data_IF_884729714699
#
_entry.id   IF_884729714699
#
_cell.length_a   1.000
_cell.length_b   1.000
_cell.length_c   1.000
_cell.angle_alpha   90.00
_cell.angle_beta   90.00
_cell.angle_gamma   90.00
#
_symmetry.space_group_name_H-M   'P 1'
#
loop_
_entity.id
_entity.type
_entity.pdbx_description
1 polymer ?
#
# COMPACT_ATOMS: atom_id res chain seq x y z
N UNK A 1 -6.83 -1.90 -33.97
CA UNK A 1 -7.77 -1.74 -33.20
C UNK A 1 -8.74 -0.88 -33.06
N UNK A 2 -9.88 -1.48 -33.32
CA UNK A 2 -10.89 -0.24 -32.96
C UNK A 2 -10.76 0.56 -31.47
N UNK A 3 -11.40 1.93 -31.34
CA UNK A 3 -11.13 2.34 -30.32
C UNK A 3 -12.38 2.06 -29.22
N UNK A 4 -13.30 1.19 -29.73
CA UNK A 4 -14.38 0.66 -28.92
C UNK A 4 -13.54 -0.63 -28.03
N UNK A 5 -12.25 -1.50 -28.90
CA UNK A 5 -11.93 -2.77 -28.50
C UNK A 5 -11.04 -1.96 -27.08
N UNK A 6 -10.12 -0.89 -27.08
CA UNK A 6 -9.37 -0.03 -26.82
C UNK A 6 -9.88 0.41 -25.08
N UNK A 7 -11.15 0.76 -25.36
CA UNK A 7 -12.07 1.43 -24.29
C UNK A 7 -12.35 -0.25 -23.11
N UNK A 8 -12.92 -1.09 -23.96
CA UNK A 8 -13.02 -2.63 -23.24
C UNK A 8 -12.27 -3.31 -22.12
N UNK A 9 -10.46 -2.99 -22.67
CA UNK A 9 -8.89 -3.44 -22.37
C UNK A 9 -8.71 -2.76 -21.28
N UNK A 10 -9.36 -1.44 -21.18
CA UNK A 10 -8.82 -0.68 -19.99
C UNK A 10 -9.61 -0.54 -19.01
N UNK A 11 -11.00 -0.86 -18.93
CA UNK A 11 -12.32 -0.41 -18.62
C UNK A 11 -11.95 -1.28 -16.68
N UNK A 12 -11.25 -2.20 -16.24
CA UNK A 12 -10.75 -3.03 -15.16
C UNK A 12 -9.57 -1.59 -14.61
N UNK A 13 -8.81 -1.37 -15.29
CA UNK A 13 -7.70 -0.17 -15.16
C UNK A 13 -8.32 1.38 -14.44
N UNK A 14 -9.22 1.29 -15.08
CA UNK A 14 -10.29 2.75 -15.15
C UNK A 14 -11.19 2.50 -13.74
N UNK A 15 -11.46 1.18 -13.75
CA UNK A 15 -12.02 0.94 -12.35
C UNK A 15 -11.18 0.89 -11.16
N UNK A 16 -9.64 0.61 -11.54
CA UNK A 16 -9.06 0.85 -10.14
C UNK A 16 -8.76 1.84 -9.42
N UNK A 17 -8.40 3.25 -10.84
CA UNK A 17 -8.35 4.49 -10.71
C UNK A 17 -9.58 5.15 -9.79
N UNK A 18 -10.57 4.30 -9.83
CA UNK A 18 -11.99 5.28 -9.17
C UNK A 18 -12.16 4.68 -8.03
N UNK A 19 -11.53 3.20 -7.91
CA UNK A 19 -11.68 2.36 -6.46
C UNK A 19 -10.57 3.75 -5.79
N UNK A 20 -9.33 3.97 -6.29
CA UNK A 20 -8.47 4.59 -5.72
C UNK A 20 -8.81 6.14 -5.32
N UNK A 21 -9.07 6.73 -6.05
CA UNK A 21 -10.27 8.17 -6.16
C UNK A 21 -11.21 7.98 -4.63
N UNK A 22 -12.75 6.87 -4.65
CA UNK A 22 -13.70 6.93 -3.61
C UNK A 22 -12.34 6.97 -2.42
N UNK A 23 -11.60 5.98 -2.52
CA UNK A 23 -10.89 5.93 -1.11
C UNK A 23 -10.47 7.23 -0.16
N UNK A 24 -9.61 7.96 -1.12
CA UNK A 24 -9.16 8.84 -0.91
C UNK A 24 -10.23 9.62 -0.53
N UNK A 25 -11.41 10.32 -1.48
CA UNK A 25 -12.26 10.72 -0.79
C UNK A 25 -13.11 10.50 0.93
N UNK A 26 -13.27 9.03 0.58
CA UNK A 26 -13.63 8.49 1.88
C UNK A 26 -13.04 8.83 3.41
N UNK A 27 -11.61 8.69 2.95
CA UNK A 27 -10.66 8.71 3.87
C UNK A 27 -10.31 10.22 4.40
N UNK A 28 -10.62 11.37 3.68
CA UNK A 28 -10.66 12.64 3.64
C UNK A 28 -11.78 13.15 4.17
N UNK A 29 -13.71 12.57 4.09
CA UNK A 29 -14.73 13.56 3.94
C UNK A 29 -14.59 12.63 5.52
N UNK A 30 -14.86 11.31 5.88
CA UNK A 30 -14.83 10.74 6.79
C UNK A 30 -13.27 10.29 7.63
N UNK A 31 -12.91 11.25 8.62
CA UNK A 31 -11.66 10.57 9.08
C UNK A 31 -12.20 9.44 10.53
N UNK A 32 -12.90 9.99 10.98
CA UNK A 32 -13.48 8.78 11.90
C UNK A 32 -13.69 7.14 11.42
N UNK A 33 -13.83 6.99 10.03
CA UNK A 33 -13.86 5.77 9.69
C UNK A 33 -12.76 4.91 9.47
N UNK A 34 -12.52 3.88 10.32
CA UNK A 34 -11.57 2.67 10.13
C UNK A 34 -10.87 2.51 8.90
N UNK A 35 -9.63 2.65 9.27
CA UNK A 35 -9.39 2.20 7.75
C UNK A 35 -9.84 0.84 6.79
N UNK A 36 -9.69 -0.03 6.98
CA UNK A 36 -10.30 -1.27 6.31
C UNK A 36 -11.43 -1.01 5.96
N UNK A 37 -12.36 -0.44 6.83
CA UNK A 37 -13.98 -0.27 6.22
C UNK A 37 -13.67 0.27 4.96
N UNK A 38 -12.96 1.81 5.04
CA UNK A 38 -12.74 2.68 4.16
C UNK A 38 -12.07 2.00 2.66
N UNK A 39 -11.20 1.44 2.55
CA UNK A 39 -10.67 0.27 1.71
C UNK A 39 -11.92 -0.32 0.82
N UNK A 40 -12.42 -1.70 1.87
CA UNK A 40 -13.11 -2.39 1.38
C UNK A 40 -14.62 -1.47 0.59
N UNK A 41 -15.05 -0.72 1.34
CA UNK A 41 -16.03 0.44 0.60
C UNK A 41 -15.69 0.58 -0.88
N UNK A 42 -14.18 1.18 -0.89
CA UNK A 42 -14.12 1.80 -2.06
C UNK A 42 -13.65 0.38 -3.06
N UNK A 43 -13.56 -0.66 -2.78
CA UNK A 43 -13.22 -1.80 -3.54
C UNK A 43 -14.50 -2.09 -4.17
N UNK A 44 -15.32 -2.07 -2.91
CA UNK A 44 -16.94 -3.16 -3.61
C UNK A 44 -17.65 -1.89 -4.04
N UNK A 45 -17.55 -0.32 -4.14
CA UNK A 45 -18.02 0.22 -4.88
C UNK A 45 -17.64 -0.07 -6.60
N UNK A 46 -16.30 0.14 -6.46
CA UNK A 46 -15.83 0.12 -8.27
C UNK A 46 -16.19 -1.30 -8.97
N UNK A 47 -16.25 -2.23 -7.75
CA UNK A 47 -16.15 -3.72 -8.09
C UNK A 47 -17.95 -3.62 -9.04
N UNK A 48 -18.86 -3.25 -8.31
CA UNK A 48 -20.54 -2.77 -8.35
C UNK A 48 -20.19 -1.80 -10.07
N UNK A 49 -19.54 -0.83 -9.95
CA UNK A 49 -19.58 0.30 -11.12
C UNK A 49 -18.74 -0.78 -12.32
N UNK A 50 -17.96 -1.38 -12.24
CA UNK A 50 -17.52 -2.16 -12.92
C UNK A 50 -17.88 -3.47 -13.57
N UNK A 51 -18.67 -4.39 -12.94
CA UNK A 51 -19.50 -5.53 -12.73
C UNK A 51 -21.00 -4.71 -13.87
N UNK A 52 -21.73 -3.73 -13.43
CA UNK A 52 -22.58 -2.94 -13.94
C UNK A 52 -22.40 -2.25 -15.18
N UNK A 53 -21.25 -1.83 -15.44
CA UNK A 53 -20.76 -1.42 -16.88
C UNK A 53 -20.61 -2.39 -17.61
N UNK A 54 -20.22 -3.75 -17.24
CA UNK A 54 -20.09 -5.01 -18.19
C UNK A 54 -21.48 -6.01 -18.19
N UNK A 55 -22.24 -5.55 -17.61
CA UNK A 55 -24.13 -6.63 -17.79
C UNK A 55 -25.15 -5.72 -18.40
N UNK A 56 -24.82 -3.87 -18.35
CA UNK A 56 -25.59 -3.03 -18.51
C UNK A 56 -24.73 -2.05 -19.90
N UNK A 57 -23.75 -2.13 -20.06
CA UNK A 57 -23.08 -1.79 -20.96
C UNK A 57 -23.33 -1.89 -22.27
N UNK A 58 -23.12 -0.98 -23.35
CA UNK A 58 -23.99 -0.61 -24.74
C UNK A 58 -23.19 -2.26 -25.56
N UNK A 59 -24.46 -3.08 -25.66
CA UNK A 59 -24.13 -4.87 -26.25
C UNK A 59 -23.18 -4.88 -27.55
N UNK A 60 -23.83 -3.54 -28.67
CA UNK A 60 -23.03 -3.16 -29.98
C UNK A 60 -21.60 -2.97 -29.54
N UNK A 61 -20.58 -3.40 -28.49
CA UNK A 61 -19.40 -2.72 -28.53
C UNK A 61 -18.64 -4.32 -28.39
N UNK A 62 -19.45 -5.10 -27.79
CA UNK A 62 -19.22 -6.44 -27.30
C UNK A 62 -18.35 -7.30 -28.55
N UNK A 63 -17.65 -7.94 -29.05
CA UNK A 63 -17.11 -8.93 -29.65
C UNK A 63 -17.80 -9.80 -30.19
N UNK A 64 -17.78 -10.37 -31.25
CA UNK A 64 -18.39 -11.49 -31.55
C UNK A 64 -18.25 -12.32 -30.84
N UNK A 65 -19.27 -13.36 -29.96
CA UNK A 65 -18.84 -14.83 -29.49
C UNK A 65 -18.81 -14.31 -27.78
N UNK A 66 -19.21 -12.83 -27.10
CA UNK A 66 -18.84 -12.89 -26.26
C UNK A 66 -19.90 -12.41 -25.48
N UNK A 67 -20.52 -12.82 -24.44
CA UNK A 67 -21.34 -12.28 -23.63
C UNK A 67 -21.52 -11.46 -22.37
N UNK A 68 -22.32 -10.39 -21.85
CA UNK A 68 -22.35 -9.19 -21.04
C UNK A 68 -21.94 -10.59 -19.86
N UNK A 69 -21.95 -11.52 -19.29
CA UNK A 69 -21.71 -12.31 -17.98
C UNK A 69 -20.32 -12.38 -17.99
N UNK A 70 -19.72 -12.98 -18.96
CA UNK A 70 -18.15 -13.43 -19.32
C UNK A 70 -17.48 -12.22 -19.30
N UNK A 71 -17.74 -11.07 -20.19
CA UNK A 71 -17.23 -10.01 -19.72
C UNK A 71 -17.48 -9.47 -18.49
N UNK A 72 -18.39 -9.42 -17.66
CA UNK A 72 -18.08 -8.90 -16.50
C UNK A 72 -17.58 -9.94 -15.30
N UNK A 73 -17.29 -11.39 -15.52
CA UNK A 73 -16.47 -12.18 -15.16
C UNK A 73 -14.73 -11.67 -15.32
N UNK A 74 -14.47 -11.89 -16.74
CA UNK A 74 -13.11 -11.40 -16.94
C UNK A 74 -12.95 -10.11 -16.44
N UNK A 75 -13.51 -9.03 -16.41
CA UNK A 75 -13.09 -7.87 -15.59
C UNK A 75 -13.44 -7.80 -14.37
N UNK A 76 -14.06 -8.19 -13.47
CA UNK A 76 -14.02 -8.41 -12.32
C UNK A 76 -12.85 -9.06 -11.71
N UNK A 77 -12.96 -10.27 -12.18
CA UNK A 77 -11.52 -10.64 -12.14
C UNK A 77 -10.21 -10.05 -11.91
N UNK A 78 -10.22 -9.39 -13.37
CA UNK A 78 -8.97 -8.57 -13.80
C UNK A 78 -8.79 -7.46 -12.42
N UNK A 79 -9.82 -6.50 -12.60
CA UNK A 79 -10.08 -5.97 -11.18
C UNK A 79 -9.82 -6.22 -9.97
N UNK A 80 -10.22 -7.76 -9.59
CA UNK A 80 -9.93 -7.53 -8.24
C UNK A 80 -8.77 -7.97 -8.02
N UNK A 81 -8.06 -8.55 -8.63
CA UNK A 81 -6.35 -8.99 -8.90
C UNK A 81 -5.95 -7.67 -9.05
N UNK A 82 -6.10 -6.39 -9.45
CA UNK A 82 -5.51 -5.10 -9.05
C UNK A 82 -5.44 -4.91 -8.10
N UNK A 83 -7.05 -4.65 -7.45
CA UNK A 83 -7.11 -4.19 -6.47
C UNK A 83 -6.27 -4.65 -5.25
N UNK A 84 -6.26 -6.59 -5.03
CA UNK A 84 -5.43 -6.53 -4.41
C UNK A 84 -3.69 -6.54 -4.44
N UNK A 85 -3.39 -6.37 -5.44
CA UNK A 85 -2.09 -5.89 -6.00
C UNK A 85 -2.05 -4.34 -5.30
N UNK A 86 -2.44 -3.78 -5.03
CA UNK A 86 -3.13 -2.46 -4.55
C UNK A 86 -2.76 -2.33 -3.15
N UNK A 87 -4.08 -2.78 -2.73
CA UNK A 87 -3.91 -3.13 -0.94
C UNK A 87 -3.21 -3.84 -0.48
N UNK A 88 -2.08 -4.94 -1.16
CA UNK A 88 -1.67 -5.54 -0.10
C UNK A 88 0.08 -4.67 -0.59
N UNK A 89 0.39 -3.66 -1.92
CA UNK A 89 1.40 -3.31 -2.19
C UNK A 89 1.58 -2.18 -1.38
N UNK A 90 0.65 -1.24 -0.93
CA UNK A 90 0.84 -0.04 -0.24
C UNK A 90 0.31 -0.14 1.14
N UNK A 91 -0.64 -0.95 1.60
CA UNK A 91 -1.07 -0.88 3.10
C UNK A 91 -0.64 -2.06 3.81
N UNK A 92 -0.69 -3.16 3.28
CA UNK A 92 -0.65 -4.60 4.02
C UNK A 92 0.93 -5.08 4.22
N UNK A 93 1.98 -4.39 3.73
CA UNK A 93 3.22 -4.76 3.85
C UNK A 93 3.87 -4.82 4.94
N UNK A 94 3.87 -3.71 5.53
CA UNK A 94 4.97 -3.02 6.56
C UNK A 94 4.02 -2.97 7.79
N UNK A 95 2.64 -2.40 7.87
CA UNK A 95 1.63 -1.89 8.92
C UNK A 95 1.72 -3.49 9.65
N UNK A 96 0.75 -4.52 8.24
CA UNK A 96 0.06 -5.97 9.06
C UNK A 96 1.47 -6.79 9.21
N UNK A 97 2.48 -6.68 9.23
CA UNK A 97 3.64 -7.83 9.65
C UNK A 97 3.73 -7.56 11.61
N UNK A 98 4.01 -6.01 11.68
CA UNK A 98 3.94 -6.09 12.96
C UNK A 98 2.81 -6.21 13.84
N UNK A 99 1.32 -6.00 13.38
CA UNK A 99 0.25 -5.80 13.95
C UNK A 99 -0.04 -7.68 14.39
N UNK A 100 0.27 -7.96 12.87
CA UNK A 100 0.10 -9.72 13.02
C UNK A 100 0.80 -10.22 14.23
N UNK A 101 1.89 -9.55 14.19
CA UNK A 101 3.21 -10.18 15.47
C UNK A 101 2.51 -9.91 16.53
N UNK A 102 2.06 -8.59 16.49
CA UNK A 102 1.60 -7.86 17.81
C UNK A 102 0.23 -8.60 18.47
N UNK A 103 -0.47 -8.93 17.91
CA UNK A 103 -1.60 -9.88 18.03
C UNK A 103 -1.22 -11.50 18.55
N UNK A 104 0.15 -12.00 17.53
CA UNK A 104 0.78 -13.32 18.12
C UNK A 104 0.93 -13.06 19.47
N UNK A 105 1.88 -12.33 19.40
CA UNK A 105 2.66 -12.03 21.18
C UNK A 105 1.33 -12.05 22.12
N UNK A 106 0.29 -10.88 21.84
CA UNK A 106 -0.62 -10.82 22.66
C UNK A 106 -1.83 -12.12 23.10
N UNK A 107 -1.52 -12.66 21.90
CA UNK A 107 -2.30 -14.09 22.27
C UNK A 107 -1.59 -15.37 22.87
N UNK A 108 -0.34 -15.23 22.79
CA UNK A 108 -0.04 -16.20 23.60
C UNK A 108 0.61 -15.69 24.97
N UNK A 109 0.67 -14.47 25.32
CA UNK A 109 0.45 -14.53 26.48
C UNK A 109 -0.58 -14.63 27.70
N UNK A 110 -1.56 -14.64 26.67
CA UNK A 110 -3.00 -15.45 27.38
C UNK A 110 -3.10 -14.77 28.53
N UNK A 111 -3.62 -15.11 29.44
CA UNK A 111 -4.16 -14.66 30.59
C UNK A 111 -3.33 -13.57 31.38
N UNK A 112 -2.16 -13.20 31.26
CA UNK A 112 -1.14 -12.49 31.69
C UNK A 112 -1.08 -11.40 31.22
N UNK A 113 -1.31 -11.58 29.79
CA UNK A 113 -1.15 -10.22 28.93
C UNK A 113 -0.02 -9.79 28.72
N UNK A 114 0.41 -8.26 28.02
CA UNK A 114 1.76 -7.98 28.09
C UNK A 114 1.66 -6.66 28.65
N UNK A 115 2.35 -6.22 29.27
CA UNK A 115 2.60 -4.58 29.29
C UNK A 115 3.62 -4.04 28.10
N UNK A 116 2.75 -2.73 28.88
CA UNK A 116 3.50 -1.40 27.12
C UNK A 116 4.83 -1.76 27.63
N UNK A 117 5.88 -1.67 28.47
CA UNK A 117 7.13 -2.12 28.54
C UNK A 117 8.10 -3.27 27.90
N UNK A 118 7.26 -4.55 27.87
CA UNK A 118 7.59 -5.88 27.52
C UNK A 118 6.77 -5.61 26.20
N UNK A 119 5.85 -4.85 25.50
CA UNK A 119 5.77 -4.78 23.89
C UNK A 119 6.78 -3.51 23.50
N UNK A 120 6.89 -2.82 24.44
CA UNK A 120 8.10 -1.64 23.85
C UNK A 120 9.56 -2.25 23.64
N UNK A 121 10.11 -3.43 24.50
CA UNK A 121 11.11 -4.15 24.21
C UNK A 121 11.26 -4.90 23.10
N UNK A 122 10.13 -5.84 23.48
CA UNK A 122 10.06 -6.70 22.09
C UNK A 122 10.38 -6.09 20.76
N UNK A 123 9.78 -5.14 20.67
CA UNK A 123 9.21 -4.15 19.58
C UNK A 123 10.67 -3.14 19.48
N UNK A 124 11.89 -2.92 20.27
CA UNK A 124 12.90 -2.21 19.87
C UNK A 124 13.01 -1.82 19.12
N UNK A 125 13.00 -0.20 18.72
CA UNK A 125 13.49 0.24 17.30
C UNK A 125 14.71 0.04 16.51
N UNK A 126 15.36 -0.08 17.53
CA UNK A 126 17.04 -0.73 17.18
C UNK A 126 17.41 -2.21 16.89
N UNK A 127 16.55 -3.12 17.40
CA UNK A 127 16.64 -3.98 16.29
C UNK A 127 16.02 -4.27 15.10
N UNK A 128 15.10 -3.52 15.21
CA UNK A 128 14.28 -3.72 13.73
C UNK A 128 15.18 -2.81 12.35
N UNK A 129 15.93 -1.47 13.14
CA UNK A 129 16.57 -0.79 12.64
C UNK A 129 17.55 -1.64 11.69
N UNK A 130 18.69 -2.38 12.59
CA UNK A 130 19.73 -3.14 12.89
C UNK A 130 19.35 -4.16 11.60
N UNK A 131 18.38 -4.90 11.77
CA UNK A 131 17.30 -6.03 10.90
C UNK A 131 17.91 -5.52 9.57
N UNK A 132 17.06 -4.47 9.29
CA UNK A 132 16.65 -3.81 8.02
C UNK A 132 18.21 -3.08 7.47
N UNK A 133 18.75 -2.33 8.19
CA UNK A 133 20.44 -2.05 7.72
C UNK A 133 21.18 -2.70 7.22
N UNK A 134 21.13 -3.83 7.76
CA UNK A 134 21.91 -5.36 7.17
C UNK A 134 21.56 -5.46 5.99
N UNK A 135 19.99 -5.98 5.80
CA UNK A 135 19.61 -5.93 4.62
C UNK A 135 19.73 -5.52 3.27
N UNK A 136 19.29 -4.18 3.78
CA UNK A 136 19.81 -3.15 3.16
C UNK A 136 21.76 -3.30 2.22
N UNK A 137 22.27 -3.10 3.15
CA UNK A 137 23.95 -3.69 3.06
C UNK A 137 24.00 -4.97 2.34
N UNK A 138 23.64 -5.92 2.53
CA UNK A 138 23.56 -7.19 1.87
C UNK A 138 23.05 -6.73 0.20
N UNK A 139 21.82 -6.30 0.11
CA UNK A 139 21.33 -6.17 -0.82
C UNK A 139 21.96 -4.82 -1.56
N UNK A 140 23.00 -4.18 -1.17
CA UNK A 140 23.60 -3.27 -1.62
C UNK A 140 23.08 -2.08 -2.16
N UNK A 141 21.95 -1.70 -0.96
CA UNK A 141 21.75 -0.37 -1.14
C UNK A 141 21.92 0.85 -0.39
N UNK A 142 22.83 0.27 0.54
CA UNK A 142 23.51 0.81 1.61
C UNK A 142 25.32 0.35 1.56
N UNK A 143 25.82 1.65 1.47
CA UNK A 143 27.40 0.53 2.13
C UNK A 143 27.87 1.46 3.30
N UNK A 144 28.18 0.37 3.96
CA UNK A 144 29.09 1.15 5.27
C UNK A 144 30.74 1.05 4.55
N UNK A 145 31.08 2.44 5.63
CA UNK A 145 32.51 2.74 5.25
C UNK A 145 32.70 3.55 6.77
N UNK A 146 34.17 2.95 7.21
CA UNK A 146 34.53 2.78 8.81
C UNK A 146 33.38 3.18 9.53
N UNK A 147 32.41 2.43 10.20
CA UNK A 147 30.90 2.23 10.82
C UNK A 147 29.99 3.60 10.60
N UNK A 148 30.23 3.92 9.10
CA UNK A 148 28.97 4.87 8.83
C UNK A 148 28.29 4.90 7.36
N UNK A 149 27.15 4.94 7.44
CA UNK A 149 26.25 4.20 6.77
C UNK A 149 25.71 5.02 5.50
N UNK A 150 26.28 5.05 4.21
CA UNK A 150 26.19 6.01 2.70
C UNK A 150 25.01 5.10 2.30
N UNK A 151 24.12 6.25 1.68
CA UNK A 151 22.97 5.60 0.45
C UNK A 151 23.98 5.18 -0.41
N UNK A 152 24.00 3.81 -1.60
CA UNK A 152 24.97 3.80 -2.80
C UNK A 152 23.90 3.52 -3.82
N UNK A 153 22.84 3.14 -3.47
CA UNK A 153 21.43 3.19 -4.85
C UNK A 153 21.01 4.33 -5.13
N UNK A 154 21.26 5.02 -6.46
CA UNK A 154 20.24 6.48 -6.58
C UNK A 154 19.02 5.60 -6.73
N UNK A 155 19.07 4.73 -7.98
CA UNK A 155 17.75 4.50 -8.36
C UNK A 155 16.46 3.94 -7.52
N UNK A 156 17.08 3.61 -6.46
CA UNK A 156 16.49 2.95 -4.89
C UNK A 156 15.75 3.85 -4.40
N UNK A 157 16.91 5.05 -3.95
CA UNK A 157 16.07 6.36 -3.47
C UNK A 157 15.32 7.29 -4.21
N UNK A 158 15.25 6.95 -5.31
CA UNK A 158 14.71 7.70 -6.34
C UNK A 158 13.27 7.31 -6.51
N UNK A 159 13.12 5.84 -6.12
CA UNK A 159 11.67 5.47 -6.33
C UNK A 159 11.05 5.40 -4.89
N UNK A 160 12.13 5.33 -3.46
CA UNK A 160 11.50 5.82 -2.49
C UNK A 160 10.54 6.78 -2.36
N UNK A 161 11.69 8.09 -3.00
CA UNK A 161 10.96 9.42 -2.88
C UNK A 161 9.57 9.48 -3.52
N UNK A 162 9.54 8.85 -4.95
CA UNK A 162 8.04 8.61 -5.75
C UNK A 162 7.31 8.23 -4.61
N UNK A 163 7.27 6.97 -3.88
CA UNK A 163 6.17 6.09 -3.20
C UNK A 163 5.91 7.22 -2.18
N UNK A 164 7.25 7.71 -1.20
CA UNK A 164 6.84 8.66 -0.16
C UNK A 164 5.74 10.14 -0.38
N UNK A 165 6.17 10.44 -1.71
CA UNK A 165 5.40 11.67 -2.85
C UNK A 165 4.30 11.29 -2.67
N UNK A 166 3.71 9.96 -3.43
CA UNK A 166 2.47 8.92 -3.55
C UNK A 166 1.44 9.47 -2.40
N UNK A 167 2.58 8.81 -1.47
CA UNK A 167 1.70 8.25 0.23
C UNK A 167 1.42 9.39 0.78
N UNK A 168 2.22 10.74 0.34
CA UNK A 168 2.01 11.98 1.04
C UNK A 168 0.49 12.26 0.32
N UNK A 169 0.51 12.62 -1.28
CA UNK A 169 -0.47 13.28 -1.70
C UNK A 169 -1.78 11.84 -1.52
N UNK A 170 -1.67 10.60 -1.02
CA UNK A 170 -2.97 9.48 -0.46
C UNK A 170 -3.11 9.98 0.62
N UNK A 171 -2.44 9.80 1.82
CA UNK A 171 -2.83 9.33 3.36
C UNK A 171 -3.02 10.88 3.79
N UNK A 172 -2.51 11.85 3.44
CA UNK A 172 -2.02 13.52 4.13
C UNK A 172 -1.45 13.20 4.76
N UNK A 173 -0.65 12.52 5.77
CA UNK A 173 -0.24 12.11 6.76
C UNK A 173 1.79 12.76 6.56
N UNK A 174 2.12 13.27 7.46
CA UNK A 174 3.94 13.76 6.55
C UNK A 174 4.79 13.58 7.86
N UNK A 175 3.91 12.53 9.02
CA UNK A 175 4.98 12.02 10.09
C UNK A 175 6.22 11.22 9.71
N UNK A 176 6.25 10.94 8.30
CA UNK A 176 7.72 9.93 7.75
C UNK A 176 8.86 10.93 7.95
N UNK A 177 8.65 12.51 7.42
CA UNK A 177 9.25 13.37 6.73
C UNK A 177 9.75 14.54 8.06
N UNK A 178 9.39 14.09 9.41
CA UNK A 178 10.02 15.02 10.31
C UNK A 178 11.33 14.10 11.08
N UNK A 179 12.23 13.41 10.08
CA UNK A 179 13.39 12.97 10.81
C UNK A 179 14.09 14.21 11.04
N UNK A 180 13.90 14.66 12.00
CA UNK A 180 15.01 16.18 12.11
C UNK A 180 16.44 15.19 12.45
N UNK A 181 17.17 15.30 11.18
CA UNK A 181 19.05 14.86 11.15
C UNK A 181 19.45 15.62 12.31
N UNK A 182 20.07 14.89 13.51
CA UNK A 182 20.65 15.54 14.88
C UNK A 182 21.57 15.50 14.25
N UNK A 183 21.94 16.55 13.87
CA UNK A 183 23.60 16.74 13.27
C UNK A 183 24.27 16.88 14.29
N UNK A 184 25.63 15.75 14.86
CA UNK A 184 26.03 15.95 16.04
C UNK A 184 26.81 17.53 16.24
N UNK A 185 26.51 18.51 16.82
CA UNK A 185 27.21 19.45 17.29
C UNK A 185 28.91 19.51 16.92
N UNK A 186 29.48 19.65 15.98
CA UNK A 186 31.03 19.82 16.35
C UNK A 186 31.28 20.11 17.83
N UNK A 187 31.45 19.90 18.87
CA UNK A 187 32.11 20.40 19.81
C UNK A 187 33.77 21.19 19.56
N UNK A 188 33.92 22.16 20.07
CA UNK A 188 35.09 22.75 19.57
C UNK A 188 36.56 21.97 20.03
N UNK A 189 36.88 22.23 19.38
CA UNK A 189 38.23 22.03 19.32
C UNK A 189 39.10 23.08 20.20
#
# INVERSE_FOLDING_TARGET
MTLATLVLMVAPLVALGACIVVHVVLSRALPGLPRPRGIMLSVGAAAVGVAGLALFGPAERLPAGLSPLELAAVWLLTYILLAYCYVIGFFNLGESARRIRLLIDLHQAGRRGLTLEEILSAYNARMIVDVRLQRMVAGGQVSERDGVYFTASRVMLTAARLLVWLKIAYLGSRHELDVRIVTPERGPR
#
